data_IF_227234362144
#
_entry.id   IF_227234362144
#
_cell.length_a   1.000
_cell.length_b   1.000
_cell.length_c   1.000
_cell.angle_alpha   90.00
_cell.angle_beta   90.00
_cell.angle_gamma   90.00
#
_symmetry.space_group_name_H-M   'P 1'
#
loop_
_entity.id
_entity.type
_entity.pdbx_description
1 polymer ?
#
# COMPACT_ATOMS: atom_id res chain seq x y z
N UNK A 1 -7.53 -73.01 -53.19
CA UNK A 1 -7.31 -73.02 -51.29
C UNK A 1 -7.41 -71.66 -51.04
N UNK A 2 -8.05 -71.20 -50.51
CA UNK A 2 -8.44 -69.74 -50.26
C UNK A 2 -8.44 -69.76 -48.26
N UNK A 3 -7.32 -68.80 -47.65
CA UNK A 3 -7.24 -68.95 -46.68
C UNK A 3 -7.62 -67.22 -46.23
N UNK A 4 -8.50 -66.83 -45.70
CA UNK A 4 -8.98 -65.74 -44.99
C UNK A 4 -8.71 -65.41 -44.00
N UNK A 5 -7.86 -64.52 -43.53
CA UNK A 5 -6.78 -63.42 -42.54
C UNK A 5 -8.25 -62.67 -42.40
N UNK A 6 -8.97 -62.77 -40.92
CA UNK A 6 -9.76 -61.28 -40.33
C UNK A 6 -8.78 -60.84 -39.74
N UNK A 7 -9.06 -60.03 -39.72
CA UNK A 7 -8.27 -58.83 -39.14
C UNK A 7 -8.90 -58.37 -38.78
N UNK A 8 -8.88 -58.57 -37.25
CA UNK A 8 -10.02 -57.81 -36.18
C UNK A 8 -8.94 -56.43 -35.45
N UNK A 9 -10.06 -55.09 -35.49
CA UNK A 9 -9.55 -53.78 -35.74
C UNK A 9 -9.82 -53.91 -34.25
N UNK A 10 -9.00 -53.57 -32.75
CA UNK A 10 -9.49 -53.14 -31.99
C UNK A 10 -9.31 -51.77 -31.91
N UNK A 11 -11.03 -51.01 -31.90
CA UNK A 11 -11.01 -49.79 -31.82
C UNK A 11 -10.73 -49.20 -30.28
N UNK A 12 -9.66 -49.10 -29.98
CA UNK A 12 -9.79 -48.59 -28.78
C UNK A 12 -10.29 -46.93 -28.21
N UNK A 13 -10.95 -47.00 -28.06
CA UNK A 13 -11.82 -45.74 -27.54
C UNK A 13 -11.33 -45.41 -26.33
N UNK A 14 -10.08 -44.40 -26.14
CA UNK A 14 -9.85 -43.53 -25.23
C UNK A 14 -11.02 -43.02 -24.67
N UNK A 15 -11.83 -43.27 -23.75
CA UNK A 15 -12.16 -42.43 -23.11
C UNK A 15 -11.79 -41.46 -22.10
N UNK A 16 -11.12 -40.64 -22.62
CA UNK A 16 -10.26 -39.60 -21.40
C UNK A 16 -11.69 -39.27 -20.58
N UNK A 17 -11.93 -40.11 -19.33
CA UNK A 17 -12.26 -39.59 -17.73
C UNK A 17 -11.39 -38.19 -17.43
N UNK A 18 -12.05 -36.84 -18.07
CA UNK A 18 -11.62 -35.97 -17.64
C UNK A 18 -12.56 -36.22 -15.82
N UNK A 19 -11.86 -36.63 -15.44
CA UNK A 19 -12.37 -36.89 -13.46
C UNK A 19 -12.74 -35.35 -13.24
N UNK A 20 -13.48 -34.87 -12.76
CA UNK A 20 -14.04 -33.49 -12.96
C UNK A 20 -12.67 -33.16 -11.55
N UNK A 21 -12.07 -31.96 -11.79
CA UNK A 21 -11.16 -31.34 -10.78
C UNK A 21 -11.95 -31.09 -9.36
N UNK A 22 -10.93 -32.31 -9.08
CA UNK A 22 -12.16 -32.46 -7.28
C UNK A 22 -11.38 -31.19 -6.72
N UNK A 23 -12.60 -30.42 -6.19
CA UNK A 23 -12.87 -29.23 -5.74
C UNK A 23 -11.79 -29.72 -4.52
N UNK A 24 -10.94 -28.70 -4.44
CA UNK A 24 -10.14 -28.69 -3.09
C UNK A 24 -10.62 -28.60 -2.14
N UNK A 25 -10.43 -29.50 -1.03
CA UNK A 25 -10.75 -29.21 0.64
C UNK A 25 -10.47 -28.15 1.14
N UNK A 26 -9.96 -26.99 0.71
CA UNK A 26 -9.46 -26.10 1.26
C UNK A 26 -10.40 -25.01 0.30
N UNK A 27 -10.87 -24.93 -0.47
CA UNK A 27 -12.05 -23.99 -1.18
C UNK A 27 -13.12 -23.92 -0.28
N UNK A 28 -13.28 -22.31 -0.47
CA UNK A 28 -14.32 -22.04 0.59
C UNK A 28 -14.05 -20.65 1.16
N UNK A 29 -14.92 -20.26 2.14
CA UNK A 29 -14.56 -19.41 3.00
C UNK A 29 -14.34 -19.46 4.86
N UNK A 30 -13.30 -19.12 5.10
CA UNK A 30 -12.44 -19.83 6.36
C UNK A 30 -12.64 -18.54 7.18
N UNK A 31 -13.20 -18.69 8.49
CA UNK A 31 -13.11 -17.58 9.61
C UNK A 31 -12.41 -17.93 11.17
N UNK A 32 -11.79 -17.56 11.87
CA UNK A 32 -11.26 -18.04 12.82
C UNK A 32 -10.15 -16.62 13.48
N UNK A 33 -8.98 -17.16 13.83
CA UNK A 33 -8.21 -16.43 14.63
C UNK A 33 -7.05 -16.95 14.89
N UNK A 34 -5.62 -15.79 14.84
CA UNK A 34 -4.19 -16.15 15.35
C UNK A 34 -4.44 -15.77 16.79
N UNK A 35 -3.48 -16.39 17.74
CA UNK A 35 -3.41 -16.03 19.33
C UNK A 35 -2.01 -16.38 19.49
N UNK A 36 -2.18 -15.41 20.88
CA UNK A 36 -0.47 -16.03 21.10
C UNK A 36 -0.38 -15.28 22.68
N UNK A 37 -0.36 -15.90 23.58
CA UNK A 37 -0.86 -15.54 25.09
C UNK A 37 -1.79 -15.34 25.25
N UNK A 38 -2.82 -15.86 25.18
CA UNK A 38 -4.43 -15.17 25.40
C UNK A 38 -4.80 -14.35 24.75
N UNK A 39 -3.82 -13.43 23.95
CA UNK A 39 -4.34 -12.82 22.88
C UNK A 39 -4.75 -13.23 21.79
N UNK A 40 -5.91 -12.91 21.06
CA UNK A 40 -6.78 -13.43 19.98
C UNK A 40 -6.94 -12.07 19.14
N UNK A 41 -6.66 -12.34 18.08
CA UNK A 41 -6.73 -11.38 16.33
C UNK A 41 -7.79 -12.06 15.19
N UNK A 42 -8.76 -11.42 14.77
CA UNK A 42 -9.39 -12.18 14.34
C UNK A 42 -9.10 -12.39 12.65
N UNK A 43 -9.26 -13.69 11.73
CA UNK A 43 -9.19 -13.30 10.25
C UNK A 43 -9.61 -13.82 9.91
N UNK A 44 -9.76 -13.29 8.44
CA UNK A 44 -10.93 -14.28 7.37
C UNK A 44 -10.11 -14.46 6.12
N UNK A 45 -10.17 -15.86 5.57
CA UNK A 45 -9.58 -16.57 3.90
C UNK A 45 -10.41 -17.07 2.94
N UNK A 46 -10.83 -16.09 1.85
CA UNK A 46 -11.65 -17.24 1.25
C UNK A 46 -10.56 -17.98 -0.16
N UNK A 47 -10.79 -18.51 -0.54
CA UNK A 47 -10.24 -19.73 -0.96
C UNK A 47 -10.77 -20.14 -1.96
N UNK A 48 -10.07 -20.09 -3.20
CA UNK A 48 -10.71 -20.57 -4.62
C UNK A 48 -9.50 -20.97 -5.76
N UNK A 49 -10.39 -21.79 -6.10
CA UNK A 49 -9.71 -23.21 -7.05
C UNK A 49 -9.05 -24.16 -6.66
N UNK A 50 -8.67 -24.91 -7.20
CA UNK A 50 -7.68 -26.19 -6.30
C UNK A 50 -6.39 -26.49 -6.98
N UNK A 51 -5.58 -27.24 -6.09
CA UNK A 51 -3.97 -27.61 -6.45
C UNK A 51 -3.56 -26.29 -6.78
N UNK A 52 -2.23 -26.37 -7.57
CA UNK A 52 -1.45 -25.07 -8.05
C UNK A 52 -2.40 -24.16 -8.32
N UNK A 53 -3.77 -23.58 -8.82
CA UNK A 53 -4.22 -23.05 -8.99
C UNK A 53 -4.93 -22.59 -7.94
N UNK A 54 -4.96 -22.76 -6.31
CA UNK A 54 -5.53 -21.97 -5.00
C UNK A 54 -4.96 -21.03 -5.36
N UNK A 55 -5.72 -19.85 -5.11
CA UNK A 55 -5.68 -18.72 -5.06
C UNK A 55 -6.14 -18.63 -3.65
N UNK A 56 -5.62 -17.83 -2.35
CA UNK A 56 -6.16 -17.53 -1.22
C UNK A 56 -5.94 -16.12 -0.60
N UNK A 57 -6.97 -15.27 -0.45
CA UNK A 57 -7.47 -14.04 0.07
C UNK A 57 -7.32 -14.04 1.45
N UNK A 58 -7.05 -13.20 1.68
CA UNK A 58 -7.19 -12.98 3.70
C UNK A 58 -7.48 -11.35 3.50
N UNK A 59 -8.38 -11.50 5.08
CA UNK A 59 -9.04 -9.94 5.38
C UNK A 59 -8.37 -10.43 6.88
N UNK A 60 -7.59 -9.11 7.78
CA UNK A 60 -7.16 -8.53 9.13
C UNK A 60 -8.28 -7.69 9.17
N UNK A 61 -9.52 -7.60 10.13
CA UNK A 61 -10.52 -6.31 10.02
C UNK A 61 -10.11 -5.52 11.11
N UNK A 62 -9.36 -5.69 11.84
CA UNK A 62 -8.52 -5.08 12.74
C UNK A 62 -7.43 -4.13 12.27
N UNK A 63 -6.69 -4.89 11.66
CA UNK A 63 -5.81 -3.64 11.01
C UNK A 63 -6.26 -3.35 9.68
N UNK A 64 -7.14 -3.37 9.27
CA UNK A 64 -7.88 -2.60 7.89
C UNK A 64 -7.23 -3.26 6.77
N UNK A 65 -7.17 -4.57 6.92
CA UNK A 65 -6.46 -5.08 5.76
C UNK A 65 -7.33 -6.12 4.62
N UNK A 66 -8.00 -6.18 3.82
CA UNK A 66 -9.11 -6.95 2.99
C UNK A 66 -8.74 -7.55 2.03
N UNK A 67 -9.01 -8.17 1.18
CA UNK A 67 -8.74 -8.99 0.26
C UNK A 67 -7.51 -9.00 -0.18
N UNK A 68 -6.38 -9.07 0.70
CA UNK A 68 -5.00 -9.27 0.44
C UNK A 68 -4.65 -10.17 0.02
N UNK A 69 -4.04 -10.41 -1.50
CA UNK A 69 -3.48 -12.05 -1.64
C UNK A 69 -2.03 -12.42 -1.44
N UNK A 70 -2.40 -13.68 -1.20
CA UNK A 70 -0.89 -14.50 -0.06
C UNK A 70 -0.06 -14.64 -1.49
N UNK A 71 0.94 -13.37 -1.66
CA UNK A 71 1.33 -13.86 -2.61
C UNK A 71 2.95 -14.37 -2.22
N UNK A 72 3.70 -15.14 -3.14
CA UNK A 72 4.86 -16.38 -2.60
C UNK A 72 4.85 -17.55 -2.53
N UNK A 73 5.11 -17.94 -2.45
CA UNK A 73 5.13 -19.82 -2.73
C UNK A 73 4.78 -20.26 -1.32
N UNK A 74 3.53 -20.37 -1.84
CA UNK A 74 2.29 -21.64 -1.26
C UNK A 74 2.85 -22.65 -1.51
N UNK A 75 3.38 -23.42 -0.66
CA UNK A 75 3.58 -24.78 -0.67
C UNK A 75 2.15 -25.66 0.13
N UNK A 76 1.26 -25.27 -0.91
CA UNK A 76 0.66 -26.49 -0.47
C UNK A 76 0.70 -27.78 -0.76
N UNK A 77 1.31 -28.59 0.26
CA UNK A 77 1.65 -30.00 0.66
C UNK A 77 0.91 -30.81 -0.62
N UNK A 78 1.27 -32.02 -1.41
CA UNK A 78 0.73 -33.15 -2.23
C UNK A 78 0.01 -33.70 -1.94
N UNK A 79 -0.73 -33.66 -0.18
CA UNK A 79 -1.24 -34.72 0.68
C UNK A 79 -2.52 -33.63 0.71
N UNK A 80 -3.10 -32.65 0.85
CA UNK A 80 -3.63 -31.81 0.92
C UNK A 80 -4.33 -31.24 2.32
N UNK A 81 -3.52 -31.82 3.65
CA UNK A 81 -3.98 -31.93 4.90
C UNK A 81 -2.53 -31.23 5.90
N UNK A 82 -1.09 -31.20 5.08
CA UNK A 82 -0.29 -30.15 5.39
C UNK A 82 0.17 -29.79 4.50
N UNK A 83 0.63 -28.38 5.10
CA UNK A 83 0.75 -27.21 4.36
C UNK A 83 1.32 -26.20 5.08
N UNK A 84 1.56 -25.24 3.83
CA UNK A 84 2.28 -23.73 4.61
C UNK A 84 1.28 -22.52 4.10
N UNK A 85 0.75 -21.64 5.06
CA UNK A 85 0.32 -20.31 4.34
C UNK A 85 1.25 -18.86 4.94
N UNK A 86 1.86 -18.38 4.36
CA UNK A 86 2.76 -17.04 4.18
C UNK A 86 1.64 -15.42 4.13
N UNK A 87 1.82 -15.45 5.17
CA UNK A 87 0.80 -13.67 5.25
C UNK A 87 1.24 -12.98 6.34
N UNK A 88 0.14 -11.69 6.93
CA UNK A 88 1.05 -10.41 7.21
C UNK A 88 1.74 -10.81 8.68
N UNK A 89 1.97 -12.07 8.97
CA UNK A 89 2.24 -13.01 10.71
C UNK A 89 3.48 -13.66 10.15
N UNK A 90 3.92 -13.74 8.97
CA UNK A 90 4.98 -15.22 8.26
C UNK A 90 4.20 -16.20 8.32
N UNK A 91 4.86 -16.87 8.54
CA UNK A 91 4.52 -18.54 7.61
C UNK A 91 4.43 -19.46 8.51
N UNK A 92 3.27 -19.86 8.52
CA UNK A 92 2.33 -20.86 9.66
C UNK A 92 2.53 -22.45 8.79
N UNK A 93 2.69 -23.47 9.57
CA UNK A 93 3.01 -24.87 9.31
C UNK A 93 1.17 -24.88 9.55
N UNK A 94 0.12 -25.72 8.71
CA UNK A 94 -0.97 -25.87 9.32
C UNK A 94 -1.51 -27.22 8.60
N UNK A 95 -2.23 -27.52 9.53
CA UNK A 95 -3.06 -29.16 9.33
C UNK A 95 -4.68 -29.20 9.23
N UNK A 96 -4.78 -29.31 8.05
CA UNK A 96 -6.60 -29.44 7.77
C UNK A 96 -6.85 -30.63 8.20
N UNK A 97 -7.87 -30.56 9.24
CA UNK A 97 -8.95 -31.90 9.23
C UNK A 97 -10.13 -31.37 8.65
N UNK A 98 -10.05 -32.81 7.48
CA UNK A 98 -11.49 -32.69 6.45
C UNK A 98 -12.38 -32.55 7.22
N UNK A 99 -12.47 -33.89 8.08
CA UNK A 99 -13.82 -34.16 8.63
C UNK A 99 -14.66 -33.20 9.44
N UNK A 100 -14.10 -32.09 10.00
CA UNK A 100 -14.41 -30.94 10.71
C UNK A 100 -14.63 -29.25 10.12
N UNK A 101 -13.78 -29.93 8.54
CA UNK A 101 -13.42 -28.40 8.04
C UNK A 101 -12.89 -27.49 8.38
N UNK A 102 -11.93 -28.12 9.19
CA UNK A 102 -10.56 -26.83 10.57
C UNK A 102 -9.43 -27.06 10.15
N UNK A 103 -8.79 -25.68 9.98
CA UNK A 103 -7.38 -25.89 9.75
C UNK A 103 -7.03 -24.99 11.02
N UNK A 104 -5.85 -25.91 11.64
CA UNK A 104 -4.90 -24.98 12.11
C UNK A 104 -3.42 -25.08 12.35
N UNK A 105 -3.00 -24.12 12.72
CA UNK A 105 -1.44 -24.10 12.48
C UNK A 105 -0.63 -23.25 13.58
N UNK A 106 0.80 -23.60 13.15
CA UNK A 106 1.58 -22.45 14.28
C UNK A 106 2.82 -22.01 13.57
N UNK A 107 2.76 -20.46 13.73
CA UNK A 107 4.73 -20.22 13.72
C UNK A 107 5.51 -19.60 14.38
N UNK A 108 6.43 -20.86 14.90
CA UNK A 108 7.68 -21.19 15.35
C UNK A 108 8.37 -20.10 15.55
N UNK A 109 8.88 -19.15 14.39
CA UNK A 109 9.91 -18.01 14.61
C UNK A 109 8.98 -16.93 15.06
N UNK A 110 7.94 -17.24 16.21
CA UNK A 110 7.69 -16.21 17.24
C UNK A 110 7.98 -16.95 18.68
N UNK A 111 8.36 -16.55 19.24
CA UNK A 111 8.90 -16.98 21.23
C UNK A 111 8.08 -16.17 22.08
N UNK A 112 6.78 -16.51 22.71
CA UNK A 112 6.18 -17.76 22.26
C UNK A 112 5.38 -17.80 20.41
N UNK A 113 5.15 -19.23 20.28
CA UNK A 113 4.77 -19.30 19.27
C UNK A 113 3.24 -18.72 18.88
N UNK A 114 2.76 -18.15 17.90
CA UNK A 114 1.60 -17.51 17.45
C UNK A 114 0.87 -19.23 16.87
N UNK A 115 -0.45 -18.99 17.56
CA UNK A 115 -1.33 -20.37 16.57
C UNK A 115 -1.54 -19.84 15.80
N UNK A 116 -2.79 -20.61 14.72
CA UNK A 116 -3.78 -20.15 14.04
C UNK A 116 -4.50 -21.62 13.93
N UNK A 117 -5.96 -21.04 14.26
CA UNK A 117 -7.16 -22.09 13.99
C UNK A 117 -8.00 -20.93 13.04
N UNK A 118 -8.74 -21.89 12.02
CA UNK A 118 -9.61 -21.47 11.35
C UNK A 118 -10.90 -22.72 11.06
N UNK A 119 -12.22 -21.96 10.81
CA UNK A 119 -13.30 -23.02 10.00
C UNK A 119 -13.98 -22.66 8.75
N UNK A 120 -14.00 -23.59 8.36
CA UNK A 120 -14.53 -23.46 7.22
C UNK A 120 -16.31 -22.85 7.23
N UNK A 121 -16.94 -22.07 6.50
CA UNK A 121 -18.42 -21.53 7.18
C UNK A 121 -18.95 -21.80 6.20
N UNK A 122 -18.65 -21.29 5.05
CA UNK A 122 -19.27 -21.39 3.45
C UNK A 122 -18.39 -21.32 1.79
N UNK A 123 -19.07 -20.89 1.59
CA UNK A 123 -18.34 -20.57 -0.14
C UNK A 123 -17.84 -19.68 -0.30
N UNK A 124 -16.49 -19.59 -0.89
CA UNK A 124 -15.27 -18.03 -0.39
C UNK A 124 -16.64 -16.36 -1.31
N UNK A 125 -16.79 -15.64 -0.39
CA UNK A 125 -16.84 -14.87 -0.65
C UNK A 125 -16.94 -13.97 -2.80
N UNK A 126 -18.09 -14.27 -2.86
CA UNK A 126 -17.61 -13.13 -4.54
C UNK A 126 -16.94 -11.74 -4.59
N UNK A 127 -16.20 -11.00 -5.46
CA UNK A 127 -15.76 -9.80 -5.09
C UNK A 127 -16.83 -8.80 -5.63
N UNK A 128 -16.76 -7.79 -4.45
CA UNK A 128 -18.04 -7.01 -4.73
C UNK A 128 -18.03 -5.89 -6.30
N UNK A 129 -17.09 -6.20 -6.85
CA UNK A 129 -16.50 -5.19 -7.99
C UNK A 129 -16.37 -6.60 -9.12
N UNK A 130 -16.73 -5.66 -10.60
CA UNK A 130 -15.83 -6.35 -11.53
C UNK A 130 -14.46 -5.59 -11.73
N UNK A 131 -13.59 -6.11 -12.57
CA UNK A 131 -12.30 -5.78 -12.79
C UNK A 131 -12.01 -5.71 -14.09
N UNK A 132 -11.24 -4.41 -14.86
CA UNK A 132 -10.71 -4.51 -16.26
C UNK A 132 -9.35 -3.88 -16.12
N UNK A 133 -8.37 -4.82 -17.02
CA UNK A 133 -7.17 -4.31 -16.83
C UNK A 133 -7.01 -3.47 -18.15
N UNK A 134 -6.13 -2.49 -17.86
CA UNK A 134 -6.10 -1.06 -18.82
C UNK A 134 -4.62 -0.84 -19.39
N UNK A 135 -4.14 -0.01 -20.29
CA UNK A 135 -2.93 0.37 -20.60
C UNK A 135 -3.34 1.88 -21.71
N UNK A 136 -2.36 2.75 -20.80
CA UNK A 136 -2.25 3.90 -21.38
C UNK A 136 -0.65 4.11 -21.09
N UNK A 137 -0.21 5.42 -22.17
CA UNK A 137 0.57 5.90 -22.28
C UNK A 137 1.36 7.30 -21.66
N UNK A 138 2.38 7.63 -21.42
CA UNK A 138 2.44 8.73 -21.05
C UNK A 138 4.54 9.05 -22.07
N UNK A 139 4.22 9.87 -23.01
CA UNK A 139 5.26 9.58 -23.97
C UNK A 139 5.83 8.01 -24.65
N UNK A 140 7.21 7.65 -24.16
CA UNK A 140 7.85 6.39 -24.52
C UNK A 140 7.44 5.33 -23.34
N UNK A 141 6.60 5.89 -21.87
CA UNK A 141 6.45 4.74 -21.09
C UNK A 141 5.27 4.63 -21.13
N UNK A 142 4.95 3.19 -21.04
CA UNK A 142 3.62 2.40 -21.26
C UNK A 142 3.42 2.20 -19.74
N UNK A 143 1.77 2.02 -19.01
CA UNK A 143 1.49 2.49 -17.62
C UNK A 143 0.81 1.28 -17.55
N UNK A 144 0.63 0.01 -17.43
CA UNK A 144 -0.38 -1.09 -16.87
C UNK A 144 -0.86 -0.52 -15.64
N UNK A 145 -2.59 -0.42 -15.41
CA UNK A 145 -3.08 -0.24 -14.44
C UNK A 145 -4.50 -1.19 -14.47
N UNK A 146 -5.49 -0.90 -13.59
CA UNK A 146 -6.76 -2.09 -13.42
C UNK A 146 -7.89 -0.87 -12.92
N UNK A 147 -8.71 -0.94 -13.95
CA UNK A 147 -10.62 -0.32 -13.39
C UNK A 147 -11.16 -1.26 -12.47
N UNK A 148 -11.19 -0.92 -11.46
CA UNK A 148 -12.45 -1.56 -10.50
C UNK A 148 -13.70 -1.05 -10.07
N UNK A 149 -14.95 -1.42 -11.29
CA UNK A 149 -16.12 -1.03 -10.78
C UNK A 149 -17.06 -1.68 -10.01
N UNK A 150 -17.71 -1.17 -8.86
CA UNK A 150 -18.56 -1.72 -7.83
C UNK A 150 -19.62 -2.55 -8.81
N UNK A 151 -19.96 -3.55 -7.99
CA UNK A 151 -21.21 -4.49 -8.82
C UNK A 151 -22.68 -3.96 -8.71
N UNK A 152 -23.66 -3.63 -9.41
CA UNK A 152 -24.72 -2.65 -9.53
C UNK A 152 -25.06 -1.57 -10.28
N UNK A 153 -25.94 -0.94 -10.17
CA UNK A 153 -26.17 0.23 -10.88
C UNK A 153 -26.12 1.60 -10.44
N UNK A 154 -25.45 1.96 -11.13
CA UNK A 154 -25.65 4.10 -11.21
C UNK A 154 -24.38 4.46 -11.65
N UNK A 155 -24.57 5.57 -11.51
CA UNK A 155 -23.19 6.68 -11.60
C UNK A 155 -22.70 6.78 -10.15
N UNK A 156 -21.19 5.83 -10.14
CA UNK A 156 -20.49 5.72 -9.26
C UNK A 156 -19.31 7.64 -8.89
N UNK A 157 -19.12 7.53 -7.80
CA UNK A 157 -18.12 8.06 -7.56
C UNK A 157 -16.52 7.41 -8.01
N UNK A 158 -15.78 7.81 -8.45
CA UNK A 158 -14.26 6.89 -8.92
C UNK A 158 -13.30 8.10 -8.42
N UNK A 159 -12.58 6.80 -7.76
CA UNK A 159 -10.58 7.68 -7.34
C UNK A 159 -9.89 6.75 -7.86
N UNK A 160 -8.40 8.00 -8.33
CA UNK A 160 -7.15 7.86 -9.23
C UNK A 160 -6.42 7.60 -8.01
N UNK A 161 -5.85 6.21 -7.72
CA UNK A 161 -4.75 6.28 -6.31
C UNK A 161 -3.46 6.55 -7.48
N UNK A 162 -2.87 7.43 -6.26
CA UNK A 162 -1.47 7.49 -6.76
C UNK A 162 -0.89 7.77 -5.34
N UNK A 163 0.52 7.14 -6.13
CA UNK A 163 1.01 6.05 -5.38
C UNK A 163 2.27 6.86 -4.40
N UNK A 164 2.29 6.43 -3.36
CA UNK A 164 3.71 7.55 -2.63
C UNK A 164 5.34 6.98 -3.08
N UNK A 165 6.45 6.91 -2.26
CA UNK A 165 7.98 6.96 -2.73
C UNK A 165 8.25 5.85 -3.20
N UNK A 166 7.60 4.56 -3.17
CA UNK A 166 8.24 3.89 -3.14
C UNK A 166 7.68 2.90 -4.58
N UNK A 167 8.90 1.70 -4.61
CA UNK A 167 8.43 0.60 -5.81
C UNK A 167 7.19 0.17 -5.63
N UNK A 168 5.86 0.84 -5.94
CA UNK A 168 4.46 0.38 -5.67
C UNK A 168 3.52 -0.31 -6.74
N UNK A 169 3.35 -1.13 -6.69
CA UNK A 169 2.22 -2.22 -8.19
C UNK A 169 1.18 -2.17 -7.67
N UNK A 170 -0.03 -2.10 -8.65
CA UNK A 170 -1.85 -2.12 -8.07
C UNK A 170 -1.88 -3.46 -7.31
N UNK A 171 -1.09 -4.36 -6.65
CA UNK A 171 -1.39 -5.78 -6.18
C UNK A 171 -0.70 -4.89 -4.96
N UNK A 172 0.01 -4.56 -4.44
CA UNK A 172 0.36 -3.43 -3.34
C UNK A 172 -0.71 -3.91 -1.81
N UNK A 173 -0.56 -4.82 -0.87
CA UNK A 173 -1.97 -5.20 -0.20
C UNK A 173 -2.81 -4.10 0.34
N UNK A 174 -1.82 -2.80 0.89
CA UNK A 174 -2.60 -1.69 1.23
C UNK A 174 -4.19 -1.03 -0.07
N UNK A 175 -3.54 -0.96 -1.33
CA UNK A 175 -4.35 -0.85 -2.60
C UNK A 175 -5.09 -1.56 -2.35
N UNK A 176 -5.18 -2.88 -2.51
CA UNK A 176 -6.14 -4.00 -2.20
C UNK A 176 -7.01 -3.74 -0.99
N UNK A 177 -6.51 -3.23 -0.12
CA UNK A 177 -7.69 -3.05 0.71
C UNK A 177 -8.29 -1.93 0.19
N UNK A 178 -7.95 -0.85 0.40
CA UNK A 178 -8.50 0.15 -0.46
C UNK A 178 -9.74 -0.45 -1.58
N UNK A 179 -9.20 -0.96 -2.72
CA UNK A 179 -9.96 -1.16 -3.27
C UNK A 179 -11.07 -1.93 -3.14
N UNK A 180 -11.17 -3.14 -1.94
CA UNK A 180 -12.16 -3.52 -1.27
C UNK A 180 -13.24 -2.92 -0.67
N UNK A 181 -12.46 -2.10 0.17
CA UNK A 181 -13.33 -1.00 0.94
C UNK A 181 -14.08 -0.05 0.14
N UNK A 182 -13.32 0.20 -0.85
CA UNK A 182 -14.25 1.32 -1.43
C UNK A 182 -15.18 0.64 -2.38
N UNK A 183 -14.97 -0.19 -3.36
CA UNK A 183 -15.78 -0.80 -4.20
C UNK A 183 -17.24 -1.09 -3.25
N UNK A 184 -17.08 -2.07 -1.87
CA UNK A 184 -17.85 -2.24 -0.97
C UNK A 184 -18.81 -1.08 -0.74
N UNK A 185 -18.52 0.08 -0.82
CA UNK A 185 -19.13 1.53 -0.70
C UNK A 185 -19.42 2.13 -1.60
N UNK A 186 -20.00 1.37 -2.74
CA UNK A 186 -20.11 2.10 -4.56
C UNK A 186 -19.15 3.31 -4.91
N UNK A 187 -17.96 2.70 -4.53
CA UNK A 187 -16.80 3.88 -5.16
C UNK A 187 -15.59 3.27 -6.16
N UNK A 188 -15.92 3.54 -7.21
CA UNK A 188 -14.91 2.89 -8.08
C UNK A 188 -13.80 3.63 -8.24
N UNK A 189 -12.47 2.42 -8.48
CA UNK A 189 -10.95 2.71 -8.03
C UNK A 189 -10.26 2.43 -9.65
N UNK A 190 -9.70 3.33 -10.00
CA UNK A 190 -8.39 3.21 -10.67
C UNK A 190 -7.42 3.68 -10.17
N UNK A 191 -6.26 2.15 -10.47
CA UNK A 191 -5.05 2.07 -10.19
C UNK A 191 -4.10 1.55 -11.05
N UNK A 192 -2.24 1.82 -10.92
CA UNK A 192 -1.96 1.65 -12.11
C UNK A 192 -0.46 0.92 -11.51
N UNK A 193 0.57 0.30 -12.18
CA UNK A 193 1.38 0.01 -11.83
C UNK A 193 2.29 1.32 -11.90
N UNK A 194 3.20 1.46 -11.04
CA UNK A 194 4.15 3.02 -10.89
C UNK A 194 5.06 2.57 -11.76
N UNK A 195 5.38 4.00 -12.71
CA UNK A 195 6.71 3.62 -13.99
C UNK A 195 7.68 2.36 -13.11
N UNK A 196 8.16 1.79 -14.17
CA UNK A 196 9.04 0.68 -14.04
C UNK A 196 8.53 -0.67 -12.78
N UNK A 197 7.65 -0.53 -12.79
CA UNK A 197 7.06 -1.55 -11.48
C UNK A 197 6.07 -2.37 -11.79
N UNK A 198 5.70 -3.64 -11.84
CA UNK A 198 4.61 -4.33 -12.13
C UNK A 198 4.85 -4.57 -13.76
N UNK A 199 4.20 -4.07 -14.10
CA UNK A 199 3.76 -4.23 -15.93
C UNK A 199 3.92 -3.04 -16.58
N UNK A 200 4.04 -2.11 -15.83
CA UNK A 200 4.47 -0.40 -16.77
C UNK A 200 6.01 -0.69 -16.88
N UNK A 201 6.25 -0.18 -17.65
CA UNK A 201 7.47 0.65 -18.26
C UNK A 201 8.42 1.40 -17.82
N UNK A 202 8.96 2.09 -17.93
CA UNK A 202 9.93 3.16 -17.72
C UNK A 202 11.11 2.71 -16.44
N UNK A 203 11.60 3.80 -15.91
CA UNK A 203 12.33 3.42 -14.60
C UNK A 203 12.03 4.32 -13.49
N UNK A 204 11.24 3.93 -12.23
CA UNK A 204 11.27 4.52 -11.13
C UNK A 204 12.36 5.90 -10.77
N UNK A 205 13.52 5.12 -10.26
CA UNK A 205 14.64 5.62 -9.66
C UNK A 205 15.25 6.79 -10.62
N UNK A 206 14.58 7.37 -11.93
CA UNK A 206 15.18 8.03 -12.48
C UNK A 206 14.09 9.50 -12.72
N UNK A 207 12.96 8.72 -12.47
CA UNK A 207 11.61 10.02 -12.75
C UNK A 207 11.35 10.74 -11.67
N UNK A 208 11.38 12.00 -12.13
CA UNK A 208 11.38 13.08 -11.54
C UNK A 208 9.59 13.63 -11.08
N UNK A 209 9.42 14.38 -10.06
CA UNK A 209 7.66 14.52 -9.49
C UNK A 209 7.26 14.69 -10.95
N UNK A 210 7.93 15.76 -11.98
CA UNK A 210 7.19 16.07 -13.46
C UNK A 210 6.41 14.75 -14.15
N UNK A 211 7.48 14.07 -14.15
CA UNK A 211 7.15 12.49 -14.79
C UNK A 211 5.83 11.95 -13.99
N UNK A 212 6.08 11.76 -12.61
CA UNK A 212 5.17 11.25 -12.25
C UNK A 212 3.52 11.47 -12.32
N UNK A 213 4.01 12.86 -12.48
CA UNK A 213 2.22 13.76 -12.36
C UNK A 213 2.12 13.71 -13.88
N UNK A 214 3.08 13.81 -14.52
CA UNK A 214 2.66 13.80 -16.31
C UNK A 214 1.90 12.36 -16.73
N UNK A 215 2.19 11.17 -15.32
CA UNK A 215 1.69 9.32 -15.88
C UNK A 215 0.49 9.53 -15.14
N UNK A 216 0.27 10.20 -13.50
CA UNK A 216 -1.60 10.60 -13.53
C UNK A 216 -1.77 11.26 -14.62
N UNK A 217 -1.38 12.69 -15.26
CA UNK A 217 -2.43 13.04 -16.23
C UNK A 217 -2.49 12.17 -17.29
N UNK A 218 -1.68 10.81 -17.96
CA UNK A 218 -2.27 10.43 -18.81
C UNK A 218 -3.15 9.01 -18.18
N UNK A 219 -3.15 8.96 -16.85
CA UNK A 219 -3.96 8.38 -16.29
C UNK A 219 -5.48 8.81 -16.29
N UNK A 220 -5.91 10.09 -15.79
CA UNK A 220 -6.79 11.32 -16.05
C UNK A 220 -7.46 11.19 -17.52
N UNK A 221 -6.25 11.50 -18.28
CA UNK A 221 -6.80 11.58 -19.93
C UNK A 221 -7.96 10.31 -20.41
N UNK A 222 -6.97 9.00 -20.04
CA UNK A 222 -8.01 7.70 -20.69
C UNK A 222 -8.73 7.55 -19.66
N UNK A 223 -9.18 7.56 -18.50
CA UNK A 223 -10.29 7.50 -17.76
C UNK A 223 -11.42 8.82 -18.49
N UNK A 224 -11.10 10.04 -18.63
CA UNK A 224 -12.30 10.75 -18.96
C UNK A 224 -12.90 11.37 -20.22
N UNK A 225 -12.32 9.78 -21.61
CA UNK A 225 -12.29 9.50 -22.70
C UNK A 225 -13.47 8.26 -22.38
N UNK A 226 -13.16 7.33 -21.32
CA UNK A 226 -14.43 6.40 -20.78
C UNK A 226 -15.42 6.47 -20.48
N UNK A 227 -16.47 6.98 -21.54
CA UNK A 227 -17.81 7.34 -21.27
C UNK A 227 -18.62 6.35 -20.49
N UNK A 228 -18.02 5.12 -20.98
CA UNK A 228 -19.14 3.60 -20.43
C UNK A 228 -18.85 3.52 -18.80
N UNK A 229 -17.91 4.78 -18.48
CA UNK A 229 -17.72 4.78 -16.95
C UNK A 229 -19.16 5.31 -15.96
N UNK A 230 -19.66 5.86 -16.46
CA UNK A 230 -20.41 6.60 -15.98
C UNK A 230 -20.24 7.26 -14.60
N UNK A 231 -18.74 8.31 -14.71
CA UNK A 231 -18.28 8.68 -13.34
C UNK A 231 -19.38 9.73 -12.69
N UNK A 232 -19.96 9.62 -11.33
CA UNK A 232 -20.61 10.79 -10.97
C UNK A 232 -19.53 11.87 -10.38
N UNK A 233 -18.50 11.46 -10.09
CA UNK A 233 -17.16 12.39 -9.29
C UNK A 233 -16.39 12.00 -9.79
N UNK A 234 -15.20 12.84 -9.81
CA UNK A 234 -13.57 12.01 -10.69
C UNK A 234 -12.56 12.70 -9.08
N UNK A 235 -12.02 11.69 -8.22
CA UNK A 235 -11.28 12.58 -7.39
C UNK A 235 -10.19 11.63 -7.11
N UNK A 236 -9.05 12.18 -6.53
CA UNK A 236 -7.67 11.68 -6.53
C UNK A 236 -7.73 11.29 -5.02
N UNK A 237 -6.74 9.54 -4.65
CA UNK A 237 -6.52 9.14 -3.52
C UNK A 237 -5.18 9.18 -3.18
N UNK A 238 -4.35 10.14 -3.09
CA UNK A 238 -2.73 10.18 -3.03
C UNK A 238 -2.21 9.82 -1.68
N UNK A 239 -1.42 9.18 -1.87
CA UNK A 239 -0.43 8.53 -0.31
C UNK A 239 1.10 8.54 -0.57
N UNK A 240 0.94 9.26 0.72
CA UNK A 240 2.74 9.89 0.91
C UNK A 240 2.88 10.79 -0.24
N UNK A 241 4.35 10.92 -0.73
CA UNK A 241 5.32 11.38 -1.41
C UNK A 241 3.76 11.96 -2.34
N UNK A 242 2.76 11.05 -2.86
CA UNK A 242 1.96 11.44 -3.80
C UNK A 242 1.02 12.89 -3.50
N UNK A 243 1.10 13.00 -2.27
CA UNK A 243 0.52 14.10 -1.51
C UNK A 243 1.24 15.44 -2.00
N UNK A 244 2.33 15.16 -2.82
CA UNK A 244 3.04 16.66 -3.29
C UNK A 244 2.63 16.57 -4.72
N UNK A 245 2.32 15.99 -5.22
CA UNK A 245 2.27 15.87 -6.84
C UNK A 245 0.33 16.17 -7.16
N UNK A 246 -0.44 15.63 -6.68
CA UNK A 246 -1.84 15.70 -6.47
C UNK A 246 -2.45 16.99 -6.14
N UNK A 247 -1.94 18.02 -5.61
CA UNK A 247 -2.42 19.66 -5.62
C UNK A 247 -2.55 20.14 -7.27
N UNK A 248 -1.08 19.76 -7.58
CA UNK A 248 -0.98 20.77 -9.20
C UNK A 248 -1.51 19.86 -9.91
N UNK A 249 -2.02 18.18 -9.58
CA UNK A 249 -2.41 17.91 -10.74
C UNK A 249 -4.15 17.87 -11.06
N UNK A 250 -4.89 18.11 -9.76
CA UNK A 250 -5.99 19.05 -9.11
C UNK A 250 -5.84 20.17 -9.64
N UNK A 251 -5.15 21.21 -9.77
CA UNK A 251 -5.03 22.40 -10.32
C UNK A 251 -4.83 22.19 -11.53
N UNK A 252 -4.45 21.57 -12.45
CA UNK A 252 -4.26 21.00 -13.99
C UNK A 252 -5.75 20.85 -14.80
N UNK A 253 -6.21 20.15 -13.79
CA UNK A 253 -7.68 19.24 -14.07
C UNK A 253 -8.87 19.57 -13.24
N UNK A 254 -9.63 20.57 -14.25
CA UNK A 254 -10.71 20.86 -13.38
C UNK A 254 -11.89 19.61 -13.26
N UNK A 255 -11.61 18.68 -13.92
CA UNK A 255 -12.66 17.73 -13.32
C UNK A 255 -12.47 17.04 -12.23
N UNK A 256 -11.51 17.30 -11.62
CA UNK A 256 -11.30 16.54 -10.49
C UNK A 256 -11.88 17.19 -9.42
N UNK A 257 -13.26 16.40 -9.00
CA UNK A 257 -14.46 17.07 -7.91
C UNK A 257 -13.34 17.32 -6.26
N UNK A 258 -12.62 16.30 -5.78
CA UNK A 258 -12.04 15.86 -5.02
C UNK A 258 -10.54 15.31 -4.92
N UNK A 259 -9.63 15.97 -3.56
CA UNK A 259 -8.38 15.33 -3.35
C UNK A 259 -8.35 14.61 -1.71
N UNK A 260 -8.20 13.45 -1.70
CA UNK A 260 -7.47 13.04 -0.69
C UNK A 260 -6.34 12.55 0.18
N UNK A 261 -5.40 13.66 1.08
CA UNK A 261 -4.01 13.26 1.04
C UNK A 261 -3.86 12.34 2.31
N UNK A 262 -3.63 11.31 1.76
CA UNK A 262 -3.43 10.24 2.74
C UNK A 262 -2.05 10.16 3.09
N UNK A 263 -1.57 10.32 4.22
CA UNK A 263 -0.37 11.02 5.20
C UNK A 263 0.20 11.80 4.57
N UNK A 264 0.09 12.70 3.44
CA UNK A 264 0.60 13.68 2.17
C UNK A 264 1.15 15.17 3.25
N UNK A 265 2.41 15.18 2.80
CA UNK A 265 2.56 16.52 3.51
C UNK A 265 2.49 17.86 2.81
N UNK A 266 2.68 18.86 3.73
CA UNK A 266 2.45 19.94 3.61
C UNK A 266 3.46 20.78 2.98
N UNK A 267 5.07 20.50 3.81
CA UNK A 267 6.07 21.27 3.85
C UNK A 267 7.17 20.66 2.43
N UNK A 268 7.88 21.79 2.25
CA UNK A 268 8.98 21.03 0.80
C UNK A 268 9.71 19.60 0.73
N UNK A 269 9.79 19.02 0.36
CA UNK A 269 10.85 17.24 -0.01
C UNK A 269 11.80 17.44 1.33
N UNK A 270 12.97 18.54 0.83
CA UNK A 270 14.01 18.52 1.90
C UNK A 270 13.57 18.79 3.84
N UNK A 271 12.68 19.60 3.80
CA UNK A 271 12.16 20.19 5.00
C UNK A 271 11.78 19.09 5.86
N UNK A 272 10.85 18.09 5.06
CA UNK A 272 10.01 16.72 5.04
C UNK A 272 11.19 16.25 5.82
N UNK A 273 12.16 15.72 5.24
CA UNK A 273 13.20 15.06 5.70
C UNK A 273 13.78 15.12 6.94
N UNK A 274 14.21 16.55 6.99
CA UNK A 274 14.95 17.01 8.07
C UNK A 274 13.87 16.96 9.36
N UNK A 275 12.40 17.30 9.22
CA UNK A 275 11.59 16.42 10.29
C UNK A 275 11.27 15.27 10.74
N UNK A 276 11.39 14.63 9.53
CA UNK A 276 11.38 13.27 9.87
C UNK A 276 12.85 12.81 10.85
N UNK A 277 14.30 13.22 10.70
CA UNK A 277 15.04 13.20 11.11
C UNK A 277 15.19 13.35 12.84
N UNK A 278 14.49 14.80 12.70
CA UNK A 278 14.27 15.28 13.95
C UNK A 278 13.39 14.78 14.94
N UNK A 279 12.29 14.47 14.65
CA UNK A 279 11.42 13.55 14.99
C UNK A 279 11.52 12.19 15.80
N UNK A 280 12.26 11.38 14.61
CA UNK A 280 12.73 10.26 15.03
C UNK A 280 13.78 10.51 16.27
N UNK A 281 14.82 11.01 15.98
CA UNK A 281 15.35 11.07 16.72
C UNK A 281 14.78 11.52 18.58
N UNK A 282 14.21 12.86 18.57
CA UNK A 282 13.62 13.31 19.51
C UNK A 282 12.61 11.99 20.28
N UNK A 283 11.73 11.15 19.47
CA UNK A 283 11.07 10.11 20.12
C UNK A 283 12.07 8.76 20.35
N UNK A 284 13.22 8.77 20.10
CA UNK A 284 13.70 7.64 20.89
C UNK A 284 14.97 8.13 21.59
N UNK A 285 15.13 9.43 22.36
CA UNK A 285 15.43 10.28 23.73
C UNK A 285 16.58 10.37 24.19
N UNK A 286 17.49 10.73 22.50
CA UNK A 286 18.56 11.66 22.04
C UNK A 286 18.55 12.49 22.40
N UNK A 287 19.73 12.84 23.21
CA UNK A 287 19.90 14.10 24.30
C UNK A 287 20.12 15.31 22.65
N UNK A 288 19.40 16.23 23.32
CA UNK A 288 19.43 17.77 22.59
C UNK A 288 21.32 17.87 21.50
N UNK A 289 21.88 17.56 22.06
CA UNK A 289 23.34 17.92 21.47
C UNK A 289 23.49 17.22 20.33
N UNK A 290 22.80 15.68 20.17
CA UNK A 290 23.23 14.89 19.48
C UNK A 290 22.20 14.64 18.70
N UNK A 291 20.44 15.61 18.74
CA UNK A 291 19.63 15.34 17.42
C UNK A 291 20.43 16.82 17.16
N UNK A 292 20.75 18.01 17.39
CA UNK A 292 21.46 19.11 16.79
C UNK A 292 22.66 18.85 15.83
N UNK A 293 23.59 18.05 16.32
CA UNK A 293 24.66 17.33 15.12
C UNK A 293 24.27 16.27 14.34
N UNK A 294 23.08 15.87 14.51
CA UNK A 294 22.79 14.92 13.17
C UNK A 294 21.82 16.08 12.35
N UNK A 295 20.84 16.87 12.41
CA UNK A 295 20.31 17.75 12.28
C UNK A 295 21.31 18.91 11.41
N UNK A 296 22.36 19.13 11.57
CA UNK A 296 23.55 19.96 10.82
C UNK A 296 24.17 18.37 9.95
N UNK A 297 24.66 17.63 10.13
CA UNK A 297 24.73 16.70 9.01
C UNK A 297 23.73 16.73 8.21
N UNK A 298 22.05 16.51 8.48
CA UNK A 298 21.17 16.87 7.11
C UNK A 298 20.92 18.10 6.59
N UNK A 299 20.65 19.30 7.16
CA UNK A 299 20.83 20.12 6.44
C UNK A 299 21.74 20.41 5.20
N UNK A 300 23.22 20.22 5.73
CA UNK A 300 24.66 20.07 4.93
C UNK A 300 24.83 19.39 3.93
N UNK A 301 23.99 17.87 3.86
CA UNK A 301 24.01 16.55 2.93
C UNK A 301 22.79 17.42 1.85
N UNK A 302 22.14 18.02 2.00
CA UNK A 302 21.16 19.02 1.28
C UNK A 302 21.44 20.39 0.99
N UNK A 303 22.38 20.82 1.51
CA UNK A 303 23.12 22.08 0.92
C UNK A 303 24.46 21.54 -0.62
N UNK A 304 24.47 20.38 0.08
CA UNK A 304 25.30 19.84 -1.39
C UNK A 304 24.59 18.97 -2.25
N UNK A 305 23.30 18.49 -1.68
CA UNK A 305 22.43 17.92 -2.86
C UNK A 305 21.93 19.38 -4.07
N UNK A 306 21.75 20.41 -3.15
CA UNK A 306 21.22 21.90 -3.95
C UNK A 306 22.20 21.96 -4.91
N UNK A 307 23.30 22.44 -4.65
CA UNK A 307 24.46 23.34 -4.98
C UNK A 307 25.50 22.94 -5.46
N UNK A 308 25.68 21.33 -5.17
CA UNK A 308 27.20 20.73 -5.39
C UNK A 308 27.93 21.28 -4.65
N UNK A 309 27.71 22.15 -3.48
CA UNK A 309 28.91 22.94 -2.78
C UNK A 309 29.38 22.39 -1.32
N UNK A 310 30.32 22.33 -0.54
CA UNK A 310 30.40 21.77 0.48
C UNK A 310 30.62 20.33 0.87
N UNK A 311 31.04 19.74 -0.24
CA UNK A 311 31.11 18.02 -0.15
C UNK A 311 32.28 17.21 0.73
N UNK A 312 33.48 18.09 0.87
CA UNK A 312 34.00 17.54 1.65
C UNK A 312 33.73 17.74 3.43
N UNK A 313 33.43 19.00 3.66
CA UNK A 313 32.37 18.95 4.71
C UNK A 313 31.16 18.02 5.04
N UNK A 314 30.91 17.43 4.06
CA UNK A 314 29.82 16.51 4.43
C UNK A 314 30.99 15.18 4.23
N UNK A 315 31.42 14.76 3.54
CA UNK A 315 32.53 13.70 4.12
C UNK A 315 33.16 13.39 5.35
N UNK A 316 33.47 14.45 5.60
CA UNK A 316 34.14 14.63 7.19
C UNK A 316 32.72 14.34 7.98
N UNK A 317 32.02 15.05 7.92
CA UNK A 317 30.35 14.43 8.64
C UNK A 317 30.24 13.12 8.35
N UNK A 318 29.75 12.72 7.24
CA UNK A 318 29.55 11.05 6.97
C UNK A 318 31.00 10.14 7.76
N UNK A 319 31.98 10.42 8.09
CA UNK A 319 32.95 9.45 8.38
C UNK A 319 32.72 9.38 10.08
N UNK A 320 32.22 10.77 10.88
CA UNK A 320 31.63 10.67 12.26
C UNK A 320 30.45 9.44 12.65
N UNK A 321 29.61 9.53 11.62
CA UNK A 321 27.85 8.56 11.71
C UNK A 321 28.12 7.19 10.95
N UNK A 322 28.91 7.37 9.80
CA UNK A 322 28.96 5.71 9.53
C UNK A 322 29.07 4.99 10.18
N UNK A 323 30.03 5.05 11.43
CA UNK A 323 30.55 3.69 12.59
C UNK A 323 29.08 4.05 13.68
N UNK A 324 28.46 4.81 13.48
CA UNK A 324 26.94 4.99 14.48
C UNK A 324 25.32 3.98 13.42
N UNK A 325 25.35 3.06 15.00
CA UNK A 325 24.33 2.21 14.13
C UNK A 325 23.10 2.41 13.93
N UNK A 326 22.46 3.74 14.89
CA UNK A 326 21.32 4.32 14.90
C UNK A 326 21.31 5.09 13.56
N UNK A 327 22.47 5.89 12.53
CA UNK A 327 22.65 6.68 12.17
C UNK A 327 22.26 5.94 10.76
N UNK A 328 22.29 4.51 10.30
CA UNK A 328 21.88 3.55 9.76
C UNK A 328 20.73 2.90 9.47
N UNK A 329 20.00 3.15 10.71
CA UNK A 329 18.80 2.53 11.16
C UNK A 329 17.65 3.45 10.91
N UNK A 330 17.44 2.31 9.46
CA UNK A 330 15.89 2.76 8.63
C UNK A 330 16.42 3.65 7.36
N UNK A 331 17.61 3.91 7.29
CA UNK A 331 18.46 5.06 6.68
C UNK A 331 18.08 6.61 7.41
N UNK A 332 18.43 6.93 8.69
CA UNK A 332 18.10 8.01 9.91
C UNK A 332 18.73 8.61 8.47
N UNK A 333 20.16 8.91 8.85
CA UNK A 333 21.03 9.92 7.95
C UNK A 333 21.19 9.53 6.65
N UNK A 334 21.35 10.55 6.06
CA UNK A 334 21.97 10.44 4.34
C UNK A 334 23.47 10.14 4.69
N UNK A 335 24.27 9.08 4.42
CA UNK A 335 25.54 9.01 4.32
C UNK A 335 26.14 8.56 2.84
N UNK A 336 26.25 9.26 1.76
CA UNK A 336 26.70 9.08 0.94
C UNK A 336 28.30 8.97 0.37
N UNK A 337 28.68 7.83 -0.40
CA UNK A 337 30.02 7.53 -0.73
C UNK A 337 30.85 8.20 -1.66
N UNK A 338 30.07 8.88 -2.13
CA UNK A 338 30.37 9.60 -3.35
C UNK A 338 29.42 10.89 -3.88
N UNK A 339 30.08 11.62 -4.55
CA UNK A 339 29.00 12.95 -4.56
C UNK A 339 28.73 12.93 -5.90
N UNK A 340 26.68 12.92 -6.01
CA UNK A 340 26.08 12.39 -7.09
C UNK A 340 25.67 11.12 -7.12
N UNK A 341 25.88 10.59 -6.36
CA UNK A 341 25.50 9.24 -5.99
C UNK A 341 23.51 9.37 -6.32
N UNK A 342 22.97 7.93 -6.56
CA UNK A 342 22.00 7.98 -6.64
C UNK A 342 20.60 8.58 -5.89
N UNK A 343 20.89 8.63 -4.70
CA UNK A 343 19.66 9.64 -3.39
C UNK A 343 19.96 10.43 -3.63
N UNK A 344 21.58 11.17 -3.88
CA UNK A 344 21.35 12.65 -4.41
C UNK A 344 20.97 13.40 -5.56
N UNK A 345 20.87 12.18 -6.45
CA UNK A 345 20.47 12.87 -8.08
C UNK A 345 18.91 12.39 -7.63
N UNK A 346 18.46 11.50 -6.69
CA UNK A 346 16.77 11.46 -6.50
C UNK A 346 16.73 12.68 -5.90
N UNK A 347 17.16 13.29 -4.96
CA UNK A 347 16.78 14.05 -3.77
C UNK A 347 16.67 15.38 -4.63
N UNK A 348 17.38 15.67 -5.66
CA UNK A 348 17.42 17.05 -6.31
C UNK A 348 16.25 16.77 -7.54
N UNK A 349 16.03 15.82 -7.86
CA UNK A 349 15.00 15.48 -9.33
C UNK A 349 14.08 15.78 -8.19
N UNK A 350 13.69 15.88 -7.34
CA UNK A 350 12.20 15.40 -5.81
C UNK A 350 12.38 16.61 -5.21
N UNK A 351 12.82 17.79 -5.63
CA UNK A 351 13.21 18.87 -4.69
C UNK A 351 12.00 19.93 -5.03
N UNK A 352 10.89 19.91 -3.87
CA UNK A 352 9.34 20.53 -4.31
C UNK A 352 9.11 20.85 -3.45
N UNK A 353 8.24 22.23 -3.46
CA UNK A 353 7.14 22.84 -2.47
C UNK A 353 5.48 22.82 -2.88
N UNK A 354 5.25 22.43 -1.87
CA UNK A 354 3.64 22.50 -2.26
C UNK A 354 2.93 23.35 -2.01
N UNK A 355 3.10 24.22 -0.97
CA UNK A 355 2.66 25.35 -0.46
C UNK A 355 1.69 26.04 -1.63
N UNK A 356 2.44 26.62 -2.90
CA UNK A 356 1.71 27.39 -3.86
C UNK A 356 0.83 26.51 -4.48
N UNK A 357 0.87 25.37 -5.20
CA UNK A 357 -0.95 24.39 -5.56
C UNK A 357 -1.67 24.14 -4.38
N UNK A 358 -1.21 23.79 -2.97
CA UNK A 358 -1.93 23.74 -1.67
C UNK A 358 -2.87 25.18 -1.84
N UNK A 359 -2.28 26.51 -1.78
CA UNK A 359 -2.95 27.42 -1.85
C UNK A 359 -4.08 27.82 -2.60
N UNK A 360 -4.16 27.21 -4.00
CA UNK A 360 -4.60 27.35 -5.27
C UNK A 360 -5.88 26.05 -5.49
N UNK A 361 -5.60 25.24 -4.27
CA UNK A 361 -7.29 24.56 -4.53
C UNK A 361 -8.08 24.86 -4.91
N UNK A 362 -8.95 24.27 -5.98
CA UNK A 362 -9.99 24.40 -6.15
C UNK A 362 -11.33 23.63 -6.16
N UNK A 363 -10.68 22.12 -5.83
CA UNK A 363 -11.69 21.32 -5.28
C UNK A 363 -11.58 20.89 -3.38
N UNK A 364 -12.14 19.74 -3.29
CA UNK A 364 -12.63 19.89 -1.69
C UNK A 364 -11.51 19.08 -1.86
N UNK A 365 -10.74 19.22 -0.15
CA UNK A 365 -9.57 18.59 0.40
C UNK A 365 -9.63 17.73 1.32
N UNK A 366 -9.47 16.25 1.41
CA UNK A 366 -9.46 16.22 2.97
C UNK A 366 -7.80 15.46 3.11
N UNK A 367 -7.40 15.96 4.52
CA UNK A 367 -6.04 15.56 4.50
C UNK A 367 -5.91 14.71 6.17
N UNK A 368 -5.55 13.35 5.97
CA UNK A 368 -5.50 12.01 6.87
C UNK A 368 -4.12 12.29 7.70
N UNK A 369 -3.89 12.67 8.48
CA UNK A 369 -2.29 12.63 9.00
C UNK A 369 -2.32 11.73 10.21
N UNK A 370 -1.47 10.94 10.30
CA UNK A 370 -1.29 9.73 11.95
C UNK A 370 -0.59 10.19 13.32
N UNK A 371 -1.16 10.37 13.93
CA UNK A 371 -0.81 10.90 15.13
C UNK A 371 0.79 10.99 15.87
N UNK A 372 0.73 9.45 15.40
CA UNK A 372 2.70 8.73 15.70
C UNK A 372 2.96 8.36 14.18
N UNK A 373 3.09 9.69 13.14
CA UNK A 373 3.68 9.56 11.91
C UNK A 373 4.83 9.74 11.93
N UNK A 374 5.72 9.34 11.90
CA UNK A 374 7.22 9.89 11.88
C UNK A 374 8.02 10.38 10.81
N UNK A 375 7.29 9.75 9.58
CA UNK A 375 7.49 10.10 8.35
C UNK A 375 6.97 11.31 8.07
N UNK A 376 5.69 11.71 7.75
CA UNK A 376 5.36 13.22 7.67
C UNK A 376 4.31 13.38 8.92
N UNK A 377 5.30 14.22 10.17
CA UNK A 377 5.20 14.53 11.61
C UNK A 377 3.84 15.36 11.36
N UNK A 378 2.69 15.48 11.76
CA UNK A 378 1.58 15.76 12.24
C UNK A 378 2.27 17.26 12.85
N UNK A 379 3.09 17.28 13.36
CA UNK A 379 3.11 18.82 14.39
C UNK A 379 3.47 19.68 13.10
N UNK A 380 4.08 19.58 12.11
CA UNK A 380 4.65 20.64 11.08
C UNK A 380 3.80 21.03 10.01
N UNK A 381 3.15 19.63 9.81
CA UNK A 381 2.46 19.62 8.36
C UNK A 381 1.01 20.14 8.77
N UNK A 382 0.45 19.81 9.82
CA UNK A 382 -1.17 20.23 10.21
C UNK A 382 -1.08 21.98 9.87
N UNK A 383 -0.69 22.61 10.42
CA UNK A 383 -0.92 24.16 10.77
C UNK A 383 -0.58 24.46 9.50
N UNK A 384 0.75 24.34 8.67
CA UNK A 384 0.46 24.56 7.13
C UNK A 384 -0.87 24.07 5.86
N UNK A 385 -1.03 22.46 6.07
CA UNK A 385 -2.19 22.18 5.18
C UNK A 385 -3.66 23.11 5.83
N UNK A 386 -3.50 23.45 6.91
CA UNK A 386 -4.41 24.65 7.23
C UNK A 386 -4.45 25.90 6.73
N UNK A 387 -3.46 26.41 6.93
CA UNK A 387 -3.16 27.59 6.13
C UNK A 387 -3.31 27.56 4.54
N UNK A 388 -2.55 27.31 4.19
CA UNK A 388 -2.89 26.52 2.57
C UNK A 388 -4.30 26.71 2.44
N UNK A 389 -4.83 25.44 2.43
CA UNK A 389 -6.14 25.27 2.34
C UNK A 389 -6.94 26.28 2.56
N UNK A 390 -6.89 26.67 3.65
CA UNK A 390 -7.92 28.30 4.20
C UNK A 390 -7.46 29.22 3.21
N UNK A 391 -6.14 29.65 2.63
CA UNK A 391 -5.86 30.92 1.43
C UNK A 391 -6.40 29.96 0.75
N UNK A 392 -6.63 28.73 -0.21
CA UNK A 392 -7.49 28.60 -1.27
C UNK A 392 -8.96 28.37 -1.09
N UNK A 393 -9.53 28.76 -0.08
CA UNK A 393 -11.01 28.90 0.33
C UNK A 393 -11.62 27.70 0.14
N UNK A 394 -10.88 26.78 -0.40
CA UNK A 394 -11.42 25.33 -0.98
C UNK A 394 -12.42 25.14 0.61
N UNK A 395 -13.57 23.73 -0.03
CA UNK A 395 -14.02 22.96 1.39
C UNK A 395 -12.84 22.41 1.73
N UNK A 396 -12.16 21.59 3.16
CA UNK A 396 -11.21 21.12 3.28
C UNK A 396 -11.55 20.93 4.99
N UNK A 397 -11.12 19.21 5.65
CA UNK A 397 -11.51 18.67 6.50
C UNK A 397 -9.75 18.25 6.48
N UNK A 398 -9.22 18.06 8.12
CA UNK A 398 -8.09 17.74 8.32
C UNK A 398 -8.00 16.60 9.43
N UNK A 399 -8.35 15.56 9.53
CA UNK A 399 -8.10 14.87 10.15
C UNK A 399 -6.81 13.92 10.76
N UNK A 400 -6.60 13.99 12.14
CA UNK A 400 -5.77 12.82 12.79
C UNK A 400 -6.50 11.63 13.41
N UNK A 401 -5.44 10.59 12.29
CA UNK A 401 -5.69 9.34 13.18
C UNK A 401 -5.23 9.03 14.06
N UNK A 402 -5.87 8.90 15.43
CA UNK A 402 -5.34 8.49 16.71
C UNK A 402 -4.48 7.63 16.95
N UNK A 403 -3.31 7.54 17.56
CA UNK A 403 -2.11 6.33 17.65
C UNK A 403 -1.56 5.79 16.18
N UNK A 404 -2.02 6.74 15.07
CA UNK A 404 -1.86 6.11 13.82
C UNK A 404 0.18 6.17 13.59
N UNK A 405 0.33 5.37 12.37
CA UNK A 405 1.60 5.82 12.30
C UNK A 405 1.27 6.29 10.86
N UNK A 406 2.54 6.03 9.83
CA UNK A 406 2.49 6.34 8.25
C UNK A 406 1.57 5.69 7.68
N UNK A 407 1.20 4.18 7.75
CA UNK A 407 0.51 3.60 7.11
C UNK A 407 -0.90 3.60 7.57
N UNK A 408 -1.47 4.21 8.70
CA UNK A 408 -2.47 4.85 8.88
C UNK A 408 -3.31 3.99 10.53
N UNK A 409 -2.49 2.54 10.32
CA UNK A 409 -2.62 1.83 11.76
C UNK A 409 -1.71 2.23 12.97
N UNK A 410 -2.95 2.17 13.95
CA UNK A 410 -2.41 2.74 15.11
C UNK A 410 -1.23 1.46 15.73
N UNK A 411 -0.94 1.45 17.02
CA UNK A 411 0.24 0.46 17.53
C UNK A 411 1.46 0.35 16.57
N UNK A 412 1.28 0.47 15.32
CA UNK A 412 3.01 0.37 14.76
C UNK A 412 4.03 1.49 15.92
N UNK A 413 4.71 0.76 16.06
CA UNK A 413 5.61 1.79 16.54
C UNK A 413 6.66 2.82 15.58
N UNK A 414 6.49 3.67 16.00
CA UNK A 414 7.31 4.88 15.66
C UNK A 414 8.77 4.42 14.39
N UNK A 415 9.20 3.63 14.61
CA UNK A 415 10.50 3.30 14.43
C UNK A 415 10.16 2.06 13.22
N UNK A 416 9.18 1.69 12.41
CA UNK A 416 8.99 0.31 11.52
C UNK A 416 9.81 -1.16 12.74
N UNK A 417 10.00 -0.42 14.02
CA UNK A 417 10.21 -1.30 15.09
C UNK A 417 9.95 -3.10 15.03
N UNK A 418 10.08 -3.41 16.06
CA UNK A 418 9.61 -4.87 16.05
C UNK A 418 8.38 -4.66 17.47
N UNK A 419 7.50 -4.95 16.94
CA UNK A 419 6.56 -5.22 18.38
C UNK A 419 7.17 -5.83 19.38
N UNK A 420 7.63 -5.76 20.85
CA UNK A 420 8.24 -5.39 22.26
C UNK A 420 7.21 -6.51 22.75
N UNK A 421 7.14 -8.11 22.02
CA UNK A 421 6.86 -8.93 22.81
C UNK A 421 7.69 -9.63 23.82
N UNK A 422 7.57 -10.30 25.42
CA UNK A 422 5.91 -10.10 25.57
C UNK A 422 5.23 -8.47 26.28
N UNK A 423 5.63 -7.92 26.11
CA UNK A 423 5.43 -6.41 27.26
C UNK A 423 3.80 -5.79 26.22
N UNK A 424 4.04 -5.88 25.33
CA UNK A 424 2.27 -5.90 23.90
C UNK A 424 1.91 -7.05 23.65
N UNK A 425 1.94 -7.89 24.05
CA UNK A 425 0.58 -9.25 23.42
C UNK A 425 -0.63 -8.88 23.62
N UNK A 426 -1.03 -8.28 24.37
CA UNK A 426 -2.20 -7.87 24.07
C UNK A 426 -3.11 -7.20 22.85
N UNK A 427 -1.81 -6.26 22.90
CA UNK A 427 -2.14 -5.01 21.56
C UNK A 427 -1.61 -5.94 20.06
N UNK A 428 -2.86 -5.86 19.35
CA UNK A 428 -2.23 -6.03 18.00
C UNK A 428 -2.80 -4.74 17.04
N UNK A 429 -1.97 -4.42 16.10
CA UNK A 429 -2.19 -3.60 14.72
C UNK A 429 -3.44 -3.21 14.55
N UNK A 430 -3.93 -2.07 15.03
CA UNK A 430 -5.70 -1.71 14.55
C UNK A 430 -5.37 -0.38 13.07
N UNK A 431 -6.21 -0.44 12.34
CA UNK A 431 -7.01 1.11 12.02
C UNK A 431 -7.58 1.00 12.51
N UNK A 432 -8.14 2.22 13.43
CA UNK A 432 -9.03 2.70 13.91
C UNK A 432 -9.82 3.24 12.57
N UNK A 433 -11.02 2.52 13.07
CA UNK A 433 -12.50 3.04 12.04
C UNK A 433 -12.76 4.41 11.36
N UNK A 434 -12.44 5.55 11.87
CA UNK A 434 -12.30 6.52 11.73
C UNK A 434 -11.63 6.71 10.44
N UNK A 435 -10.07 6.37 10.06
CA UNK A 435 -9.43 6.26 8.57
C UNK A 435 -10.68 5.58 7.37
N UNK A 436 -11.36 4.85 7.63
CA UNK A 436 -11.99 4.62 6.50
C UNK A 436 -13.58 4.62 6.53
N UNK A 437 -14.21 5.38 7.60
CA UNK A 437 -15.12 6.20 7.27
C UNK A 437 -15.16 7.48 7.14
N UNK A 438 -13.75 8.28 7.11
CA UNK A 438 -13.46 9.97 7.07
C UNK A 438 -13.76 9.81 5.31
N UNK A 439 -12.88 9.16 4.57
CA UNK A 439 -12.27 8.47 3.57
C UNK A 439 -14.07 8.22 2.23
N UNK A 440 -14.68 7.78 3.00
CA UNK A 440 -15.99 6.91 2.50
C UNK A 440 -16.84 8.41 2.38
N UNK A 441 -17.33 8.45 3.24
CA UNK A 441 -17.59 10.35 3.69
C UNK A 441 -17.49 10.97 2.92
N UNK A 442 -16.40 11.51 3.02
CA UNK A 442 -15.65 12.65 2.03
C UNK A 442 -16.40 12.21 0.61
N UNK A 443 -15.85 11.32 0.48
CA UNK A 443 -16.17 10.84 -1.13
C UNK A 443 -17.64 10.83 -1.45
N UNK A 444 -18.59 10.36 -0.60
CA UNK A 444 -19.59 10.43 -0.83
C UNK A 444 -20.63 11.67 -0.67
N UNK A 445 -19.75 12.98 -0.36
CA UNK A 445 -20.19 13.98 -0.63
C UNK A 445 -20.52 14.17 1.24
N UNK A 446 -20.88 13.33 1.95
CA UNK A 446 -21.21 13.83 3.57
C UNK A 446 -20.49 14.65 4.35
N UNK A 447 -21.90 15.25 5.11
CA UNK A 447 -21.42 16.17 6.25
C UNK A 447 -20.22 17.31 5.68
N UNK A 448 -20.49 18.33 5.72
CA UNK A 448 -19.48 19.97 5.77
C UNK A 448 -19.30 20.01 7.32
#
# INVERSE_FOLDING_TARGET
MLKNKFLFLYLLVLISNSLPAQKSALQGHWEGAISRLGSVQTLRFDMYGAGDSLQVHYDDPARGVFSCYLEGDQQIGVNDTVFDINFGYGKFHCLLNKKYGQITGSNKNWKPEVLFHIKKIGRAEESPYTSEDISFSNGGVKLAGSIYKPKGSGPDPMVILIHGSDAQARRTWYIRSLVQVLTKNHIGVVVYDKRGTGQSTGNMNTASFADLSNDVSACIRYISNRKDLHISKLGLFATSAGGWIAPAIANKWKIIDFVILNMGPAVPTFKQDLDRVEYTMRANGFDKKTVDSAMNHSMLYFEVVKDNRGWEKLQTSVSLYKTRSWAKDNNLLQLPEKMNDEDMLWWRSHNFDPANDLSHMHCRVLSLMGENDNLVPPATNKALMEQYLSQAGCPHKIVIIPNAGHNGIAFQTLFGGEWNWPEHFWIWPQRPALYYDEIISWIKGGAR
#
